data_IF_941078906773
#
_entry.id   IF_941078906773
#
_cell.length_a   1.000
_cell.length_b   1.000
_cell.length_c   1.000
_cell.angle_alpha   90.00
_cell.angle_beta   90.00
_cell.angle_gamma   90.00
#
_symmetry.space_group_name_H-M   'P 1'
#
loop_
_entity.id
_entity.type
_entity.pdbx_description
1 polymer ?
#
# COMPACT_ATOMS: atom_id res chain seq x y z
N UNK A 1 10.85 23.60 11.51
CA UNK A 1 11.08 22.03 11.45
C UNK A 1 10.24 21.77 11.73
N UNK A 2 9.83 20.58 10.85
CA UNK A 2 9.13 19.50 10.76
C UNK A 2 9.53 18.94 11.75
N UNK A 3 8.94 18.50 12.87
CA UNK A 3 9.27 17.22 13.38
C UNK A 3 8.72 16.01 12.96
N UNK A 4 9.20 15.22 12.64
CA UNK A 4 9.68 13.67 11.87
C UNK A 4 9.13 12.89 13.16
N UNK A 5 8.19 12.72 13.44
CA UNK A 5 7.25 12.05 14.15
C UNK A 5 7.21 10.12 13.88
N UNK A 6 8.37 9.41 14.03
CA UNK A 6 8.23 8.07 13.23
C UNK A 6 7.44 7.30 14.13
N UNK A 7 6.56 6.50 13.61
CA UNK A 7 5.25 5.60 14.64
C UNK A 7 6.62 4.56 14.67
N UNK A 8 7.15 4.08 16.06
CA UNK A 8 8.29 3.72 16.64
C UNK A 8 7.04 2.33 17.21
N UNK A 9 5.91 2.27 16.94
CA UNK A 9 5.02 0.80 17.37
C UNK A 9 5.06 0.79 16.28
N UNK A 10 5.64 -1.25 16.48
CA UNK A 10 5.99 -2.28 15.70
C UNK A 10 4.36 -2.78 15.53
N UNK A 11 3.21 -2.47 16.68
CA UNK A 11 1.96 -2.86 16.37
C UNK A 11 1.24 -1.94 15.60
N UNK A 12 1.06 -1.05 15.43
CA UNK A 12 0.40 -0.02 14.81
C UNK A 12 0.96 -0.44 13.11
N UNK A 13 2.22 -0.42 13.26
CA UNK A 13 2.94 -0.96 11.70
C UNK A 13 2.68 -2.31 11.18
N UNK A 14 2.29 -3.11 11.94
CA UNK A 14 1.90 -4.53 11.65
C UNK A 14 0.21 -4.54 11.16
N UNK A 15 -0.62 -3.88 12.38
CA UNK A 15 -2.00 -3.83 11.71
C UNK A 15 -1.99 -3.31 10.46
N UNK A 16 -1.18 -2.19 10.31
CA UNK A 16 -1.88 -1.30 8.69
C UNK A 16 -1.26 -2.28 8.11
N UNK A 17 0.35 -2.91 7.84
CA UNK A 17 0.56 -3.96 6.95
C UNK A 17 -0.53 -4.70 6.07
N UNK A 18 -0.99 -5.36 7.57
CA UNK A 18 -2.10 -6.22 7.30
C UNK A 18 -3.28 -5.80 6.58
N UNK A 19 -3.91 -4.84 7.34
CA UNK A 19 -4.99 -4.15 6.24
C UNK A 19 -4.66 -3.81 5.05
N UNK A 20 -4.08 -3.33 4.65
CA UNK A 20 -3.47 -2.72 3.12
C UNK A 20 -3.17 -4.18 2.43
N UNK A 21 -2.12 -4.94 2.69
CA UNK A 21 -2.26 -6.33 2.09
C UNK A 21 -3.78 -7.20 1.75
N UNK A 22 -4.49 -7.01 2.80
CA UNK A 22 -6.29 -7.60 2.73
C UNK A 22 -6.80 -6.79 1.70
N UNK A 23 -6.88 -5.61 1.72
CA UNK A 23 -7.24 -4.70 0.19
C UNK A 23 -6.92 -4.90 -1.02
N UNK A 24 -5.45 -4.61 -1.06
CA UNK A 24 -4.90 -4.77 -2.50
C UNK A 24 -5.11 -6.59 -3.42
N UNK A 25 -5.15 -7.52 -2.31
CA UNK A 25 -5.16 -8.59 -3.01
C UNK A 25 -7.32 -9.17 -3.15
N UNK A 26 -8.09 -8.14 -2.70
CA UNK A 26 -9.24 -7.66 -2.91
C UNK A 26 -9.12 -7.02 -4.67
N UNK A 27 -8.56 -6.11 -4.57
CA UNK A 27 -8.51 -5.28 -6.27
C UNK A 27 -7.69 -6.04 -7.23
N UNK A 28 -7.23 -6.69 -6.60
CA UNK A 28 -6.16 -7.48 -7.72
C UNK A 28 -6.27 -8.69 -7.86
N UNK A 29 -6.81 -9.60 -7.82
CA UNK A 29 -7.80 -10.66 -7.77
C UNK A 29 -6.93 -11.34 -8.99
N UNK A 30 -6.27 -12.46 -8.76
CA UNK A 30 -5.13 -13.62 -9.42
C UNK A 30 -4.10 -12.57 -9.76
N UNK A 31 -4.03 -11.86 -9.18
CA UNK A 31 -2.42 -11.17 -9.69
C UNK A 31 -1.39 -11.52 -8.29
N UNK A 32 -0.31 -11.68 -8.37
CA UNK A 32 0.76 -12.17 -7.11
C UNK A 32 1.12 -11.12 -6.80
N UNK A 33 0.79 -10.32 -5.64
CA UNK A 33 1.31 -9.49 -4.98
C UNK A 33 2.01 -9.57 -3.66
N UNK A 34 3.16 -9.19 -4.03
CA UNK A 34 4.29 -9.20 -2.85
C UNK A 34 4.65 -7.73 -1.98
N UNK A 35 4.54 -7.97 -0.25
CA UNK A 35 4.52 -6.25 0.06
C UNK A 35 5.75 -6.54 0.59
N UNK A 36 6.89 -5.95 0.04
CA UNK A 36 8.48 -5.55 0.23
C UNK A 36 8.25 -4.91 1.56
N UNK A 37 7.66 -4.01 1.41
CA UNK A 37 8.14 -2.60 2.86
C UNK A 37 6.57 -2.09 2.76
N UNK A 38 6.77 -1.55 4.27
CA UNK A 38 5.10 -0.83 4.51
C UNK A 38 5.96 -0.19 5.95
N UNK A 39 6.09 1.05 5.57
CA UNK A 39 5.59 2.29 6.99
C UNK A 39 4.94 2.92 6.88
N UNK A 40 4.33 3.22 8.16
CA UNK A 40 2.92 4.29 8.48
C UNK A 40 4.17 5.31 9.42
N UNK A 41 3.36 6.44 9.56
CA UNK A 41 4.25 7.57 10.20
C UNK A 41 2.65 8.39 10.75
N UNK A 42 2.59 9.18 11.71
CA UNK A 42 1.83 9.86 12.11
C UNK A 42 2.37 11.61 12.03
N UNK A 43 1.06 11.95 11.44
CA UNK A 43 1.99 13.44 11.69
C UNK A 43 0.97 14.25 12.88
N UNK A 44 1.25 14.66 13.55
CA UNK A 44 0.76 15.12 14.40
C UNK A 44 0.35 16.59 13.87
N UNK A 45 0.67 17.74 12.85
CA UNK A 45 0.77 18.71 12.38
C UNK A 45 -0.55 18.48 11.23
N UNK A 46 -0.54 17.67 10.58
CA UNK A 46 -1.73 17.42 9.71
C UNK A 46 -2.85 16.36 10.33
N UNK A 47 -2.70 16.42 11.33
CA UNK A 47 -3.95 15.05 12.17
C UNK A 47 -4.19 14.15 11.04
N UNK A 48 -2.93 13.53 10.49
CA UNK A 48 -3.18 12.71 9.33
C UNK A 48 -2.12 11.18 9.58
N UNK A 49 -2.52 10.42 8.98
CA UNK A 49 -1.38 9.01 8.88
C UNK A 49 -0.94 9.25 7.24
N UNK A 50 0.51 8.92 7.57
CA UNK A 50 1.43 8.99 6.08
C UNK A 50 1.53 7.66 6.10
N UNK A 51 1.22 6.95 4.69
CA UNK A 51 2.27 5.54 4.78
C UNK A 51 2.36 5.71 3.66
N UNK A 52 3.48 5.02 3.49
CA UNK A 52 4.46 4.50 2.40
C UNK A 52 4.56 3.01 2.07
N UNK A 53 4.06 2.93 1.07
CA UNK A 53 4.19 0.69 0.59
C UNK A 53 5.03 0.90 -0.49
N UNK A 54 6.02 -0.15 -0.35
CA UNK A 54 6.63 -1.12 -1.46
C UNK A 54 5.81 -2.48 -1.85
N UNK A 55 5.35 -1.96 -3.03
CA UNK A 55 4.99 -3.50 -3.81
C UNK A 55 5.54 -4.32 -4.96
N UNK A 56 5.58 -5.25 -4.87
CA UNK A 56 6.38 -5.93 -6.50
C UNK A 56 4.62 -6.74 -6.38
N UNK A 57 4.22 -6.50 -7.94
CA UNK A 57 3.60 -7.24 -8.69
C UNK A 57 3.58 -7.97 -9.76
N UNK A 58 3.30 -9.10 -9.95
CA UNK A 58 3.45 -9.82 -11.03
C UNK A 58 2.35 -9.85 -11.93
N UNK A 59 2.33 -9.46 -12.99
CA UNK A 59 1.13 -9.40 -13.82
C UNK A 59 1.13 -10.01 -15.28
N UNK A 60 0.37 -11.16 -15.48
CA UNK A 60 0.38 -11.44 -17.20
C UNK A 60 0.25 -9.68 -18.02
N UNK A 61 0.63 -10.02 -19.49
CA UNK A 61 0.04 -8.72 -20.31
C UNK A 61 -1.38 -9.01 -20.72
N UNK A 62 -2.05 -9.84 -20.80
CA UNK A 62 -3.55 -9.88 -20.73
C UNK A 62 -4.13 -9.57 -19.02
N UNK A 63 -3.69 -9.40 -17.74
CA UNK A 63 -4.22 -9.00 -16.97
C UNK A 63 -3.58 -7.39 -16.68
N UNK A 64 -2.24 -7.08 -17.06
CA UNK A 64 -2.28 -5.53 -17.43
C UNK A 64 -2.90 -4.83 -18.37
N UNK A 65 -3.22 -5.47 -19.21
CA UNK A 65 -4.21 -4.64 -20.12
C UNK A 65 -5.27 -4.72 -19.73
N UNK A 66 -6.20 -5.51 -18.69
CA UNK A 66 -7.67 -5.50 -18.37
C UNK A 66 -7.76 -4.54 -17.36
N UNK A 67 -6.31 -4.52 -16.34
CA UNK A 67 -6.41 -3.36 -15.17
C UNK A 67 -6.70 -1.95 -16.16
N UNK A 68 -5.82 -2.00 -16.83
CA UNK A 68 -5.95 -0.43 -17.87
C UNK A 68 -7.36 -0.02 -18.44
N UNK A 69 -7.44 -1.07 -18.95
CA UNK A 69 -8.73 -0.86 -19.66
C UNK A 69 -10.49 -0.51 -18.58
N UNK A 70 -10.26 -1.13 -17.18
CA UNK A 70 -10.94 -1.21 -16.43
C UNK A 70 -10.89 0.41 -15.71
N UNK A 71 -9.65 0.79 -15.57
CA UNK A 71 -9.46 2.38 -14.98
C UNK A 71 -9.49 3.15 -16.22
N UNK A 72 -9.85 3.53 -17.43
CA UNK A 72 -9.82 4.15 -18.27
C UNK A 72 -8.75 4.90 -19.20
N UNK A 73 -7.81 3.97 -18.57
CA UNK A 73 -6.20 4.69 -18.84
C UNK A 73 -5.88 4.66 -20.46
N UNK A 74 -6.64 3.20 -21.53
CA UNK A 74 -6.39 2.97 -22.27
C UNK A 74 -8.00 2.86 -23.09
#
# INVERSE_FOLDING_TARGET
MEDIMLIRSSFLRRIISQIINKMLKKQFPGVELELKDAQANWSEKEQKMKVHLELDAEVTKAQLVDILKKNHVI
#
